data_IF_733696266555
#
_entry.id   IF_733696266555
#
_cell.length_a   1.000
_cell.length_b   1.000
_cell.length_c   1.000
_cell.angle_alpha   90.00
_cell.angle_beta   90.00
_cell.angle_gamma   90.00
#
_symmetry.space_group_name_H-M   'P 1'
#
loop_
_entity.id
_entity.type
_entity.pdbx_description
1 polymer ?
#
# COMPACT_ATOMS: atom_id res chain seq x y z
N UNK A 1 26.05 -25.72 -3.12
CA UNK A 1 25.34 -24.78 -3.62
C UNK A 1 23.75 -25.06 -2.10
N UNK A 2 23.89 -25.90 -1.73
CA UNK A 2 22.29 -26.22 -0.75
C UNK A 2 23.04 -25.82 0.80
N UNK A 3 24.00 -26.13 1.47
CA UNK A 3 24.40 -25.36 2.24
C UNK A 3 24.08 -23.89 2.67
N UNK A 4 24.62 -23.16 1.62
CA UNK A 4 24.27 -21.61 1.74
C UNK A 4 23.11 -21.37 1.53
N UNK A 5 22.10 -21.81 0.80
CA UNK A 5 20.77 -21.76 0.83
C UNK A 5 20.41 -22.18 2.00
N UNK A 6 20.41 -23.43 2.44
CA UNK A 6 19.55 -23.34 4.16
C UNK A 6 20.10 -22.47 5.45
N UNK A 7 21.60 -22.18 5.14
CA UNK A 7 22.15 -21.08 5.79
C UNK A 7 21.21 -19.33 5.93
N UNK A 8 21.03 -19.51 4.63
CA UNK A 8 20.43 -18.06 4.33
C UNK A 8 18.98 -18.24 4.65
N UNK A 9 17.72 -19.47 4.22
CA UNK A 9 16.84 -19.25 4.52
C UNK A 9 16.71 -19.45 6.53
N UNK A 10 17.36 -20.25 7.28
CA UNK A 10 17.45 -20.44 8.65
C UNK A 10 17.77 -18.45 9.50
N UNK A 11 18.42 -17.89 8.34
CA UNK A 11 18.86 -16.09 8.72
C UNK A 11 17.49 -15.23 8.70
N UNK A 12 17.34 -15.55 7.23
CA UNK A 12 15.90 -14.66 7.49
C UNK A 12 14.81 -14.68 8.46
N UNK A 13 14.62 -16.52 8.52
CA UNK A 13 13.20 -16.67 9.71
C UNK A 13 13.99 -16.45 11.08
N UNK A 14 15.41 -16.02 10.93
CA UNK A 14 15.63 -15.44 12.22
C UNK A 14 15.58 -14.06 12.92
N UNK A 15 15.44 -13.12 11.33
CA UNK A 15 15.57 -11.74 11.60
C UNK A 15 14.45 -10.95 11.38
N UNK A 16 13.82 -12.12 10.71
CA UNK A 16 11.78 -11.63 10.43
C UNK A 16 11.53 -10.85 11.85
N UNK A 17 11.59 -12.08 12.91
CA UNK A 17 10.71 -11.58 13.98
C UNK A 17 11.49 -10.62 14.88
N UNK A 18 12.67 -10.55 14.81
CA UNK A 18 13.51 -9.36 15.15
C UNK A 18 13.41 -7.78 14.53
N UNK A 19 13.11 -7.99 13.48
CA UNK A 19 12.45 -7.19 12.59
C UNK A 19 11.00 -6.52 12.93
N UNK A 20 10.30 -7.40 13.16
CA UNK A 20 8.64 -6.96 13.48
C UNK A 20 8.93 -6.33 15.27
N UNK A 21 10.17 -7.40 15.91
CA UNK A 21 9.85 -6.56 17.24
C UNK A 21 10.32 -5.18 17.35
N UNK A 22 11.38 -5.25 16.62
CA UNK A 22 12.18 -3.57 16.42
C UNK A 22 10.86 -2.51 16.32
N UNK A 23 10.71 -2.61 14.81
CA UNK A 23 9.43 -2.05 14.32
C UNK A 23 8.38 -1.68 15.84
N UNK A 24 7.50 -2.74 16.03
CA UNK A 24 6.61 -2.82 17.75
C UNK A 24 7.54 -1.98 18.37
N UNK A 25 8.86 -2.16 18.88
CA UNK A 25 9.56 -1.16 19.99
C UNK A 25 9.48 0.00 19.79
N UNK A 26 9.85 0.71 18.60
CA UNK A 26 10.46 1.67 17.97
C UNK A 26 11.63 1.77 17.85
N UNK A 27 12.35 0.87 17.96
CA UNK A 27 13.89 1.04 18.01
C UNK A 27 14.73 1.03 16.26
N UNK A 28 14.54 2.35 15.94
CA UNK A 28 14.99 3.00 14.76
C UNK A 28 16.30 2.51 14.63
N UNK A 29 17.42 2.29 15.42
CA UNK A 29 18.30 2.04 14.94
C UNK A 29 18.48 0.41 14.83
N UNK A 30 17.93 -0.51 15.21
CA UNK A 30 18.13 -1.49 15.20
C UNK A 30 17.34 -1.65 13.69
N UNK A 31 16.01 -0.86 13.65
CA UNK A 31 15.49 -1.03 11.89
C UNK A 31 16.05 -0.60 10.53
N UNK A 32 16.88 0.35 10.82
CA UNK A 32 17.99 0.91 9.92
C UNK A 32 19.41 -0.16 9.55
N UNK A 33 19.09 -0.49 10.49
CA UNK A 33 20.64 -2.32 10.35
C UNK A 33 19.92 -3.51 10.10
N UNK A 34 18.20 -3.79 10.49
CA UNK A 34 18.38 -4.93 9.78
C UNK A 34 16.94 -4.52 8.38
N UNK A 35 16.85 -3.89 8.36
CA UNK A 35 15.92 -3.22 6.89
C UNK A 35 17.27 -3.54 5.94
N UNK A 36 18.00 -3.15 5.73
CA UNK A 36 19.42 -3.63 4.41
C UNK A 36 20.01 -4.68 4.37
N UNK A 37 19.88 -5.43 5.15
CA UNK A 37 20.03 -6.97 5.34
C UNK A 37 19.21 -7.50 5.33
N UNK A 38 17.92 -7.27 5.59
CA UNK A 38 16.50 -8.54 4.95
C UNK A 38 15.98 -8.04 3.56
N UNK A 39 16.60 -6.82 3.34
CA UNK A 39 16.25 -6.73 1.62
C UNK A 39 17.54 -7.50 0.45
N UNK A 40 18.31 -7.17 0.88
CA UNK A 40 19.96 -7.96 0.48
C UNK A 40 19.42 -9.75 0.43
N UNK A 41 18.99 -9.77 1.40
CA UNK A 41 19.00 -11.90 1.95
C UNK A 41 17.70 -11.97 1.02
N UNK A 42 16.69 -11.30 0.60
CA UNK A 42 15.22 -11.74 0.55
C UNK A 42 15.50 -11.43 -1.46
N UNK A 43 16.40 -10.56 -1.77
CA UNK A 43 17.15 -10.29 -3.25
C UNK A 43 17.74 -11.29 -3.55
N UNK A 44 18.99 -11.77 -2.84
CA UNK A 44 19.66 -13.12 -2.80
C UNK A 44 18.44 -14.60 -2.92
N UNK A 45 17.17 -14.74 -2.58
CA UNK A 45 16.50 -15.84 -2.17
C UNK A 45 15.95 -15.55 -4.17
N UNK A 46 15.42 -14.45 -4.75
CA UNK A 46 14.69 -14.02 -5.26
C UNK A 46 14.93 -15.00 -6.55
N UNK A 47 16.51 -15.22 -6.97
CA UNK A 47 16.94 -15.46 -7.74
C UNK A 47 16.99 -17.23 -7.56
N UNK A 48 16.64 -17.85 -6.44
CA UNK A 48 17.33 -19.03 -6.26
C UNK A 48 15.47 -19.57 -5.72
N UNK A 49 14.74 -19.16 -5.10
CA UNK A 49 13.18 -19.72 -4.69
C UNK A 49 12.53 -19.40 -6.01
N UNK A 50 12.79 -18.96 -7.04
CA UNK A 50 12.01 -19.26 -8.55
C UNK A 50 12.40 -20.56 -9.10
N UNK A 51 13.89 -21.14 -9.02
CA UNK A 51 14.32 -22.36 -10.01
C UNK A 51 13.85 -23.53 -8.86
N UNK A 52 13.25 -23.76 -8.02
CA UNK A 52 13.69 -25.10 -7.15
C UNK A 52 12.27 -25.51 -6.84
N UNK A 53 11.26 -24.58 -6.50
CA UNK A 53 10.10 -25.10 -5.76
C UNK A 53 8.75 -25.24 -6.48
N UNK A 54 8.73 -24.76 -7.44
CA UNK A 54 7.34 -25.48 -8.27
C UNK A 54 5.90 -25.17 -7.73
N UNK A 55 5.96 -24.26 -6.50
CA UNK A 55 4.67 -24.50 -5.05
C UNK A 55 5.19 -23.77 -4.13
N UNK A 56 4.28 -22.42 -4.27
CA UNK A 56 4.15 -21.12 -3.09
C UNK A 56 4.42 -20.06 -4.17
N UNK A 57 3.75 -19.38 -4.60
CA UNK A 57 3.26 -17.39 -5.19
C UNK A 57 4.12 -16.65 -4.51
N UNK A 58 5.03 -15.80 -4.96
CA UNK A 58 5.60 -14.47 -4.68
C UNK A 58 5.12 -14.03 -3.75
N UNK A 59 3.64 -13.52 -3.84
CA UNK A 59 2.72 -12.99 -3.23
C UNK A 59 2.24 -12.87 -1.63
N UNK A 60 2.45 -14.02 -1.46
CA UNK A 60 2.04 -14.72 0.86
C UNK A 60 3.57 -13.66 0.76
N UNK A 61 4.48 -13.36 0.67
CA UNK A 61 6.01 -12.97 1.68
C UNK A 61 6.49 -11.74 1.13
N UNK A 62 5.67 -11.17 0.23
CA UNK A 62 5.83 -9.46 0.17
C UNK A 62 4.71 -9.14 0.88
N UNK A 63 4.47 -8.98 2.26
CA UNK A 63 3.47 -8.34 3.42
C UNK A 63 2.48 -7.78 2.45
N UNK A 64 1.08 -7.95 1.94
CA UNK A 64 0.09 -7.43 1.91
C UNK A 64 0.02 -5.60 1.85
N UNK A 65 0.73 -5.03 1.22
CA UNK A 65 0.94 -3.68 0.76
C UNK A 65 -0.50 -3.42 0.88
N UNK A 66 -1.37 -3.02 2.08
CA UNK A 66 -2.28 -2.35 2.48
C UNK A 66 -2.96 -1.39 1.24
N UNK A 67 -3.21 -2.13 0.37
CA UNK A 67 -3.56 -1.37 -1.34
C UNK A 67 -4.58 -0.45 -0.88
N UNK A 68 -5.24 0.00 -0.07
CA UNK A 68 -6.15 1.25 0.86
C UNK A 68 -4.60 2.31 1.11
N UNK A 69 -2.88 1.57 1.26
CA UNK A 69 -2.31 3.06 1.45
C UNK A 69 -1.63 3.42 -0.22
N UNK A 70 -1.50 3.13 -0.74
CA UNK A 70 -1.28 3.47 -2.28
C UNK A 70 -2.69 4.22 -2.75
N UNK A 71 -3.79 3.51 -2.37
CA UNK A 71 -5.19 4.65 -3.18
C UNK A 71 -5.21 5.78 -2.58
N UNK A 72 -5.04 6.00 -0.90
CA UNK A 72 -4.57 7.59 -0.87
C UNK A 72 -3.87 8.07 -1.17
N UNK A 73 -2.64 7.82 -1.69
CA UNK A 73 -1.86 8.69 -2.54
C UNK A 73 -2.47 8.68 -4.06
N UNK A 74 -3.67 7.78 -4.71
CA UNK A 74 -3.82 8.12 -5.73
C UNK A 74 -5.03 8.79 -5.25
N UNK A 75 -5.33 9.47 -4.63
CA UNK A 75 -6.87 10.27 -4.45
C UNK A 75 -5.98 11.46 -3.92
N UNK A 76 -4.82 11.97 -3.53
CA UNK A 76 -4.05 13.51 -3.42
C UNK A 76 -3.94 13.67 -5.00
N UNK A 77 -3.56 12.66 -5.47
CA UNK A 77 -3.30 12.95 -7.26
C UNK A 77 -4.35 13.52 -7.78
N UNK A 78 -5.64 12.70 -7.59
CA UNK A 78 -6.86 13.22 -8.12
C UNK A 78 -7.57 14.21 -7.39
N UNK A 79 -7.45 14.55 -6.51
CA UNK A 79 -7.79 15.85 -5.48
C UNK A 79 -7.06 17.02 -5.94
N UNK A 80 -5.85 17.34 -6.77
CA UNK A 80 -5.03 18.33 -7.45
C UNK A 80 -5.37 18.06 -9.11
N UNK A 81 -6.70 17.83 -9.50
CA UNK A 81 -7.39 17.67 -10.79
C UNK A 81 -9.12 17.94 -10.31
N UNK A 82 -9.00 18.71 -9.96
CA UNK A 82 -10.68 19.15 -9.39
C UNK A 82 -10.25 20.41 -9.77
N UNK A 83 -11.79 20.88 -10.44
CA UNK A 83 -11.72 22.16 -10.86
C UNK A 83 -12.13 23.10 -9.40
N UNK A 84 -12.47 22.60 -8.68
CA UNK A 84 -12.86 23.64 -7.24
C UNK A 84 -12.69 23.29 -6.14
N UNK A 85 -11.03 23.22 -6.05
CA UNK A 85 -10.59 22.54 -4.68
C UNK A 85 -10.99 23.20 -3.24
N UNK A 86 -11.51 24.58 -3.22
CA UNK A 86 -12.11 25.26 -2.68
C UNK A 86 -13.46 25.15 -1.89
N UNK A 87 -14.12 24.69 -3.30
CA UNK A 87 -15.70 23.95 -2.31
C UNK A 87 -15.75 22.58 -1.79
N UNK A 88 -14.85 21.77 -2.10
CA UNK A 88 -14.48 20.52 -1.22
C UNK A 88 -13.94 20.75 -0.13
N UNK A 89 -12.77 21.70 -0.06
CA UNK A 89 -12.36 22.13 1.27
C UNK A 89 -13.45 22.67 2.49
N UNK A 90 -14.27 23.47 1.69
CA UNK A 90 -15.31 23.94 2.29
C UNK A 90 -16.48 22.94 2.75
N UNK A 91 -16.62 22.02 2.03
CA UNK A 91 -17.64 20.87 2.36
C UNK A 91 -17.38 20.02 3.53
N UNK A 92 -18.83 19.26 4.25
CA UNK A 92 -18.65 18.99 5.67
C UNK A 92 -17.58 17.27 5.12
N UNK A 93 -17.45 17.19 3.69
CA UNK A 93 -16.78 15.56 3.36
C UNK A 93 -15.81 15.76 3.55
N UNK A 94 -14.97 17.17 3.68
CA UNK A 94 -13.25 17.46 4.10
C UNK A 94 -12.55 16.94 5.21
N UNK A 95 -13.56 16.83 6.19
CA UNK A 95 -12.94 16.22 7.47
C UNK A 95 -12.90 14.86 7.44
N UNK A 96 -13.80 13.90 6.84
CA UNK A 96 -13.48 13.09 6.28
C UNK A 96 -12.57 12.34 5.63
N UNK A 97 -12.41 13.12 4.80
CA UNK A 97 -11.03 13.31 3.53
C UNK A 97 -9.93 13.02 4.82
N UNK A 98 -9.38 14.55 5.71
CA UNK A 98 -8.51 14.90 6.07
C UNK A 98 -8.17 13.88 7.20
N UNK A 99 -9.20 12.92 8.23
CA UNK A 99 -8.82 12.11 9.30
C UNK A 99 -8.16 10.82 8.91
N UNK A 100 -8.60 10.56 7.20
CA UNK A 100 -8.54 8.98 6.67
C UNK A 100 -7.32 9.84 5.97
N UNK A 101 -6.96 10.11 5.04
CA UNK A 101 -5.61 10.65 4.76
C UNK A 101 -4.58 11.24 5.25
N UNK A 102 -4.85 11.67 7.15
CA UNK A 102 -3.99 11.98 7.51
C UNK A 102 -3.14 10.65 8.25
N UNK A 103 -4.36 9.62 8.48
CA UNK A 103 -3.96 8.31 8.91
C UNK A 103 -4.55 7.33 8.46
N UNK A 104 -3.82 6.68 7.28
CA UNK A 104 -4.51 5.57 6.55
C UNK A 104 -4.58 3.81 7.10
N UNK A 105 -3.71 4.15 7.55
CA UNK A 105 -2.80 2.97 8.50
C UNK A 105 -3.82 2.77 9.84
N UNK A 106 -4.50 3.73 10.43
CA UNK A 106 -5.16 4.06 11.51
C UNK A 106 -6.71 3.80 11.03
N UNK A 107 -7.16 3.96 9.67
CA UNK A 107 -8.65 4.04 9.24
C UNK A 107 -9.24 2.95 9.84
N UNK A 108 -10.26 2.28 10.01
CA UNK A 108 -10.87 1.32 10.39
C UNK A 108 -11.98 0.84 9.11
N UNK A 109 -12.50 -0.35 8.64
CA UNK A 109 -13.24 -0.36 7.62
C UNK A 109 -14.64 0.08 6.86
N UNK A 110 -15.15 0.88 8.31
CA UNK A 110 -15.97 1.82 7.89
C UNK A 110 -15.40 2.97 7.24
N UNK A 111 -14.61 3.59 8.25
CA UNK A 111 -13.66 4.75 7.62
C UNK A 111 -13.44 4.54 6.60
N UNK A 112 -12.60 3.83 6.26
CA UNK A 112 -11.84 3.69 4.40
C UNK A 112 -13.48 3.23 3.44
N UNK A 113 -14.55 2.44 3.85
CA UNK A 113 -15.74 2.51 2.92
C UNK A 113 -16.34 3.82 2.59
N UNK A 114 -16.62 4.50 3.58
CA UNK A 114 -17.04 6.11 4.08
C UNK A 114 -16.30 7.06 2.93
N UNK A 115 -14.92 6.78 2.75
CA UNK A 115 -13.66 7.62 2.46
C UNK A 115 -13.61 7.12 0.61
N UNK A 116 -13.61 5.81 0.67
CA UNK A 116 -13.95 5.24 -1.21
C UNK A 116 -14.71 5.76 -1.44
N UNK A 117 -16.38 5.74 -1.03
CA UNK A 117 -17.67 6.51 -1.56
C UNK A 117 -17.38 7.80 -1.65
N UNK A 118 -16.65 8.53 -0.74
CA UNK A 118 -16.66 9.93 -0.69
C UNK A 118 -15.25 10.44 -2.35
N UNK A 119 -14.41 9.48 -2.46
CA UNK A 119 -13.63 9.77 -3.87
C UNK A 119 -14.39 9.55 -4.78
N UNK A 120 -15.42 8.08 -5.23
CA UNK A 120 -16.08 7.98 -5.90
C UNK A 120 -17.07 9.12 -6.66
N UNK A 121 -17.52 9.49 -5.10
CA UNK A 121 -18.03 11.13 -5.43
C UNK A 121 -17.23 12.29 -6.33
N UNK A 122 -16.34 12.70 -5.67
CA UNK A 122 -15.24 13.27 -6.37
C UNK A 122 -15.09 13.10 -7.71
N UNK A 123 -15.05 12.01 -8.30
CA UNK A 123 -14.35 11.72 -9.80
C UNK A 123 -15.79 11.75 -10.41
N UNK A 124 -17.23 12.22 -10.11
CA UNK A 124 -18.33 12.31 -10.66
C UNK A 124 -18.03 13.86 -11.18
N UNK A 125 -17.26 14.69 -10.30
CA UNK A 125 -17.02 16.39 -10.70
C UNK A 125 -15.95 16.58 -11.08
N UNK A 126 -14.76 15.28 -11.34
CA UNK A 126 -13.75 15.71 -12.43
C UNK A 126 -13.95 15.92 -14.18
N UNK A 127 -13.62 16.56 -14.37
CA UNK A 127 -13.82 17.16 -16.10
C UNK A 127 -13.60 15.65 -16.79
N UNK A 128 -14.17 15.34 -17.90
CA UNK A 128 -14.21 13.86 -18.98
C UNK A 128 -12.94 14.20 -19.35
N UNK A 129 -11.96 15.24 -19.46
CA UNK A 129 -10.68 14.39 -20.01
C UNK A 129 -9.82 14.43 -18.70
N UNK A 130 -10.16 14.49 -17.73
CA UNK A 130 -9.34 13.80 -16.59
C UNK A 130 -9.68 12.49 -16.08
N UNK A 131 -10.82 12.43 -16.11
CA UNK A 131 -11.90 10.90 -15.88
C UNK A 131 -10.46 9.82 -17.06
N UNK A 132 -10.28 10.58 -18.60
CA UNK A 132 -10.45 9.81 -19.53
C UNK A 132 -8.79 9.22 -19.57
N UNK A 133 -7.85 10.41 -18.77
CA UNK A 133 -6.78 10.37 -18.30
C UNK A 133 -6.15 9.59 -17.43
N UNK A 134 -6.98 9.67 -16.17
CA UNK A 134 -7.60 8.37 -15.29
C UNK A 134 -7.14 7.28 -15.49
N UNK A 135 -8.58 6.71 -15.97
CA UNK A 135 -8.82 5.41 -16.24
C UNK A 135 -7.76 4.86 -17.43
N UNK A 136 -6.95 5.83 -17.67
CA UNK A 136 -5.94 4.86 -18.83
C UNK A 136 -4.55 4.98 -18.10
N UNK A 137 -4.57 5.45 -16.54
CA UNK A 137 -3.07 5.85 -15.65
C UNK A 137 -2.98 4.16 -15.06
N UNK A 138 -2.16 3.80 -14.18
CA UNK A 138 -1.58 2.81 -13.51
C UNK A 138 -2.57 3.45 -11.91
N UNK A 139 -2.74 3.85 -12.17
CA UNK A 139 -3.42 4.45 -10.61
C UNK A 139 -5.10 4.15 -10.83
N UNK A 140 -5.76 4.19 -11.82
CA UNK A 140 -7.20 3.34 -12.37
C UNK A 140 -7.10 2.28 -11.76
N UNK A 141 -6.04 1.23 -11.69
CA UNK A 141 -6.21 -0.39 -11.41
C UNK A 141 -6.39 -0.49 -9.83
N UNK A 142 -5.49 0.41 -9.32
CA UNK A 142 -5.58 0.64 -7.58
C UNK A 142 -7.00 0.98 -7.31
N UNK A 143 -7.63 2.11 -7.87
CA UNK A 143 -9.09 2.24 -7.52
C UNK A 143 -10.05 1.09 -7.54
N UNK A 144 -9.89 0.52 -8.94
CA UNK A 144 -10.77 -0.78 -8.96
C UNK A 144 -10.49 -1.82 -8.51
N UNK A 145 -9.70 -2.21 -7.46
CA UNK A 145 -9.02 -3.44 -6.72
C UNK A 145 -9.68 -3.00 -5.29
N UNK A 146 -9.41 -1.52 -4.97
CA UNK A 146 -9.88 -0.94 -3.60
C UNK A 146 -11.65 -0.79 -3.82
N UNK A 147 -12.04 -0.46 -5.13
CA UNK A 147 -13.71 -0.27 -5.33
C UNK A 147 -14.14 -1.92 -5.03
N UNK A 148 -13.68 -2.57 -5.70
CA UNK A 148 -14.09 -4.47 -5.31
C UNK A 148 -14.21 -4.72 -3.72
N UNK A 149 -12.98 -4.34 -3.10
CA UNK A 149 -13.46 -4.67 -1.43
C UNK A 149 -14.06 -3.38 -0.57
N UNK A 150 -14.37 -2.21 -1.26
CA UNK A 150 -14.69 -0.93 -0.21
C UNK A 150 -16.25 -0.39 -1.30
N UNK A 151 -16.30 -0.99 -2.10
CA UNK A 151 -17.80 -0.48 -3.01
C UNK A 151 -18.82 -1.03 -3.07
N UNK A 152 -19.39 -1.94 -2.25
CA UNK A 152 -20.15 -2.85 -1.81
C UNK A 152 -20.82 -1.92 -0.46
#
# INVERSE_FOLDING_TARGET
MEKQKSKLASTINKLKPKYKLAKQRNQKSKLNKLKPQLEALISEHKAIKAVLSGEADISTLIEEEDIFLDFTGVVDNLLLKLPDVDAFIASDSFQLYSDVAGNPEGADEEARRAFFSLVDSMLMDLPENEIVVFTQSPDFKIYEEVGAIYGS
#
